data_IF_301559163309
#
_entry.id   IF_301559163309
#
_cell.length_a   1.000
_cell.length_b   1.000
_cell.length_c   1.000
_cell.angle_alpha   90.00
_cell.angle_beta   90.00
_cell.angle_gamma   90.00
#
_symmetry.space_group_name_H-M   'P 1'
#
loop_
_entity.id
_entity.type
_entity.pdbx_description
1 polymer ?
#
# COMPACT_ATOMS: atom_id res chain seq x y z
N UNK A 1 -20.93 -77.93 35.50
CA UNK A 1 -19.56 -77.45 35.79
C UNK A 1 -19.74 -77.39 33.97
N UNK A 2 -19.99 -76.12 33.48
CA UNK A 2 -18.91 -75.11 33.99
C UNK A 2 -18.11 -75.43 32.73
N UNK A 3 -17.24 -74.91 31.70
CA UNK A 3 -16.55 -74.03 31.25
C UNK A 3 -16.69 -73.05 30.27
N UNK A 4 -16.25 -71.85 30.24
CA UNK A 4 -16.79 -70.60 29.48
C UNK A 4 -16.26 -70.57 28.48
N UNK A 5 -16.48 -70.09 27.33
CA UNK A 5 -15.75 -69.87 25.98
C UNK A 5 -14.91 -68.73 25.95
N UNK A 6 -13.60 -69.29 25.79
CA UNK A 6 -12.61 -68.41 26.02
C UNK A 6 -12.57 -66.96 24.99
N UNK A 7 -12.68 -65.52 25.83
CA UNK A 7 -12.68 -64.51 24.77
C UNK A 7 -11.36 -64.14 24.43
N UNK A 8 -11.27 -64.46 23.25
CA UNK A 8 -9.64 -63.74 22.82
C UNK A 8 -10.12 -62.83 22.17
N UNK A 9 -10.37 -61.94 23.02
CA UNK A 9 -9.81 -60.15 22.60
C UNK A 9 -8.32 -60.20 22.20
N UNK A 10 -8.69 -59.45 21.12
CA UNK A 10 -7.32 -59.27 20.40
C UNK A 10 -6.32 -58.23 21.36
N UNK A 11 -5.45 -58.08 21.86
CA UNK A 11 -4.62 -57.65 22.72
C UNK A 11 -3.99 -56.53 21.82
N UNK A 12 -4.25 -55.32 21.59
CA UNK A 12 -3.27 -54.68 21.06
C UNK A 12 -1.89 -54.54 21.34
N UNK A 13 -1.09 -54.94 20.50
CA UNK A 13 -0.14 -55.01 20.54
C UNK A 13 0.66 -53.73 20.25
N UNK A 14 0.88 -53.23 21.33
CA UNK A 14 1.46 -51.82 21.48
C UNK A 14 2.82 -51.40 20.39
N UNK A 15 3.00 -51.76 19.36
CA UNK A 15 4.29 -51.65 18.39
C UNK A 15 4.26 -50.85 18.32
N UNK A 16 4.93 -49.65 18.74
CA UNK A 16 5.61 -48.54 18.48
C UNK A 16 6.48 -48.55 17.36
N UNK A 17 5.52 -48.35 16.03
CA UNK A 17 6.10 -48.27 14.87
C UNK A 17 7.44 -47.54 14.40
N UNK A 18 7.86 -47.72 14.76
CA UNK A 18 9.32 -46.92 14.41
C UNK A 18 9.54 -46.72 13.11
N UNK A 19 8.50 -45.72 12.11
CA UNK A 19 9.05 -45.30 10.62
C UNK A 19 10.04 -44.03 10.47
N UNK A 20 11.12 -44.82 10.09
CA UNK A 20 12.18 -43.80 9.40
C UNK A 20 11.29 -42.85 8.04
N UNK A 21 11.80 -41.78 8.74
CA UNK A 21 11.18 -40.75 7.70
C UNK A 21 12.73 -39.75 7.24
N UNK A 22 12.58 -39.76 6.10
CA UNK A 22 13.95 -38.84 5.16
C UNK A 22 13.37 -37.71 5.54
N UNK A 23 14.32 -37.00 5.65
CA UNK A 23 14.00 -35.07 5.99
C UNK A 23 14.63 -34.40 4.94
N UNK A 24 14.65 -33.80 4.46
CA UNK A 24 15.48 -32.58 3.88
C UNK A 24 16.87 -32.28 4.11
N UNK A 25 18.22 -31.90 3.50
CA UNK A 25 19.09 -31.20 4.10
C UNK A 25 19.15 -30.10 5.02
N UNK A 26 18.25 -29.33 4.17
CA UNK A 26 18.32 -28.16 5.08
C UNK A 26 17.35 -28.26 6.28
N UNK A 27 16.79 -28.83 6.21
CA UNK A 27 15.55 -29.02 6.94
C UNK A 27 16.54 -29.72 8.72
N UNK A 28 17.34 -30.57 7.98
CA UNK A 28 18.02 -31.60 9.10
C UNK A 28 18.66 -30.73 9.84
N UNK A 29 19.32 -29.46 9.18
CA UNK A 29 20.32 -28.59 9.98
C UNK A 29 19.90 -27.55 10.51
N UNK A 30 18.30 -26.87 9.70
CA UNK A 30 17.85 -26.46 10.92
C UNK A 30 17.36 -26.79 12.18
N UNK A 31 16.70 -28.23 12.11
CA UNK A 31 16.63 -28.89 13.55
C UNK A 31 17.75 -29.15 14.14
N UNK A 32 19.22 -29.22 13.48
CA UNK A 32 20.29 -29.29 14.42
C UNK A 32 20.41 -28.44 15.08
N UNK A 33 20.25 -27.07 14.73
CA UNK A 33 20.54 -25.36 15.10
C UNK A 33 19.36 -25.36 16.38
N UNK A 34 18.54 -25.61 15.77
CA UNK A 34 17.15 -25.33 17.01
C UNK A 34 17.32 -26.03 18.22
N UNK A 35 17.41 -27.74 17.62
CA UNK A 35 17.65 -28.60 19.13
C UNK A 35 18.75 -28.12 20.41
N UNK A 36 19.75 -27.83 19.80
CA UNK A 36 21.08 -27.43 20.51
C UNK A 36 20.64 -25.82 20.86
N UNK A 37 20.27 -24.74 20.49
CA UNK A 37 19.89 -23.90 21.16
C UNK A 37 19.10 -23.84 22.49
N UNK A 38 17.98 -24.80 22.17
CA UNK A 38 16.88 -25.60 23.46
C UNK A 38 17.96 -26.36 24.23
N UNK A 39 18.66 -26.79 24.02
CA UNK A 39 19.15 -27.93 24.92
C UNK A 39 18.67 -29.13 24.80
N UNK A 40 17.78 -29.44 23.99
CA UNK A 40 16.94 -30.95 23.41
C UNK A 40 17.86 -31.57 22.46
N UNK A 41 17.22 -33.09 22.33
CA UNK A 41 17.58 -33.49 21.19
C UNK A 41 17.07 -33.54 20.36
N UNK A 42 17.53 -33.81 18.86
CA UNK A 42 16.92 -33.41 17.56
C UNK A 42 15.15 -34.37 17.43
N UNK A 43 15.48 -35.69 17.99
CA UNK A 43 14.49 -36.34 18.41
C UNK A 43 13.17 -35.59 18.88
N UNK A 44 13.32 -34.87 20.29
CA UNK A 44 12.31 -34.62 20.98
C UNK A 44 12.07 -33.11 20.55
N UNK A 45 12.87 -32.37 19.97
CA UNK A 45 12.22 -31.22 19.43
C UNK A 45 11.57 -31.53 18.11
N UNK A 46 11.45 -32.83 17.27
CA UNK A 46 10.86 -32.82 16.01
C UNK A 46 9.42 -33.88 16.51
N UNK A 47 9.58 -34.53 17.76
CA UNK A 47 8.57 -34.98 18.25
C UNK A 47 7.66 -33.71 18.55
N UNK A 48 8.14 -32.71 19.81
CA UNK A 48 7.19 -32.03 19.74
C UNK A 48 6.99 -31.04 18.78
N UNK A 49 7.11 -30.52 17.69
CA UNK A 49 6.99 -29.92 16.71
C UNK A 49 6.23 -30.33 15.91
N UNK A 50 5.92 -31.71 15.78
CA UNK A 50 5.00 -32.45 15.36
C UNK A 50 3.49 -32.69 16.44
N UNK A 51 3.63 -32.93 17.25
CA UNK A 51 2.99 -33.12 18.45
C UNK A 51 2.28 -31.48 18.64
N UNK A 52 2.70 -30.12 18.70
CA UNK A 52 2.12 -28.89 18.04
C UNK A 52 1.41 -28.59 17.21
N UNK A 53 2.21 -29.28 16.19
CA UNK A 53 1.33 -28.62 15.07
C UNK A 53 -0.41 -29.38 15.12
N UNK A 54 -0.39 -30.78 15.33
CA UNK A 54 -1.28 -31.54 15.57
C UNK A 54 -2.26 -31.44 16.83
N UNK A 55 -2.06 -31.05 17.95
CA UNK A 55 -2.65 -30.54 18.88
C UNK A 55 -3.33 -29.28 18.68
N UNK A 56 -2.76 -28.39 17.83
CA UNK A 56 -3.50 -27.23 17.26
C UNK A 56 -4.32 -26.78 16.24
N UNK A 57 -4.03 -28.61 15.31
CA UNK A 57 -5.14 -28.25 14.19
C UNK A 57 -4.23 -27.39 12.90
N UNK A 58 -3.12 -27.00 13.37
CA UNK A 58 -2.20 -26.08 12.31
C UNK A 58 -2.07 -26.79 11.32
N UNK A 59 -2.18 -26.28 10.21
CA UNK A 59 -1.68 -27.35 8.76
C UNK A 59 -0.48 -26.29 8.35
N UNK A 60 1.02 -27.15 8.78
CA UNK A 60 2.09 -25.73 8.18
C UNK A 60 2.43 -26.02 6.90
N UNK A 61 1.30 -26.65 5.93
CA UNK A 61 1.83 -26.43 4.76
C UNK A 61 0.70 -25.23 3.61
N UNK A 62 -0.40 -25.10 4.56
CA UNK A 62 -1.25 -24.05 4.16
C UNK A 62 -0.86 -23.06 5.10
N UNK A 63 -0.67 -22.91 6.11
CA UNK A 63 -0.52 -21.69 7.09
C UNK A 63 0.20 -20.70 6.56
N UNK A 64 1.64 -21.10 5.97
CA UNK A 64 2.84 -20.27 5.70
C UNK A 64 2.06 -19.15 4.37
N UNK A 65 1.21 -20.20 3.33
CA UNK A 65 0.18 -19.15 2.84
C UNK A 65 -0.75 -18.19 3.20
N UNK A 66 -1.33 -18.62 3.99
CA UNK A 66 -2.17 -17.61 4.98
C UNK A 66 -1.53 -16.98 5.88
N UNK A 67 -0.50 -16.26 5.98
CA UNK A 67 0.70 -15.63 6.42
C UNK A 67 1.00 -14.42 5.62
N UNK A 68 1.20 -15.19 4.73
CA UNK A 68 1.43 -14.07 3.41
C UNK A 68 0.33 -13.33 2.61
N UNK A 69 -0.69 -14.02 3.14
CA UNK A 69 -2.40 -13.39 2.31
C UNK A 69 -2.41 -12.13 3.69
N UNK A 70 -2.39 -12.57 4.45
CA UNK A 70 -2.70 -11.69 5.45
C UNK A 70 -1.86 -10.47 5.56
N UNK A 71 -0.20 -10.07 5.53
CA UNK A 71 0.69 -9.88 5.36
C UNK A 71 0.01 -8.28 4.20
N UNK A 72 -0.45 -9.72 2.94
CA UNK A 72 -0.60 -8.65 1.78
C UNK A 72 -1.58 -7.91 2.20
N UNK A 73 -2.88 -8.46 2.43
CA UNK A 73 -4.33 -7.44 3.21
C UNK A 73 -3.75 -5.99 3.73
N UNK A 74 -2.86 -6.24 4.87
CA UNK A 74 -2.35 -4.94 5.50
C UNK A 74 -2.21 -4.03 5.08
N UNK A 75 -1.04 -4.83 4.30
CA UNK A 75 -0.14 -3.62 3.27
C UNK A 75 -1.30 -3.01 2.00
N UNK A 76 -1.92 -3.76 1.73
CA UNK A 76 -3.31 -3.14 0.68
C UNK A 76 -3.89 -2.10 1.34
N UNK A 77 -4.65 -2.39 2.43
CA UNK A 77 -5.53 -1.51 3.32
C UNK A 77 -4.47 -0.54 4.02
N UNK A 78 -3.19 -0.23 4.02
CA UNK A 78 -2.42 0.80 4.54
C UNK A 78 -2.26 1.93 3.40
N UNK A 79 -2.00 1.40 2.23
CA UNK A 79 -2.06 1.70 0.79
C UNK A 79 -3.27 2.36 0.35
N UNK A 80 -4.81 2.14 0.43
CA UNK A 80 -5.49 2.18 0.32
C UNK A 80 -5.77 3.81 1.02
N UNK A 81 -5.72 3.64 2.47
CA UNK A 81 -6.14 4.38 3.15
C UNK A 81 -4.83 6.03 2.91
N UNK A 82 -3.69 5.60 2.64
CA UNK A 82 -2.86 6.48 2.34
C UNK A 82 -2.83 7.52 0.95
N UNK A 83 -3.48 6.71 -0.10
CA UNK A 83 -3.93 7.27 -1.63
C UNK A 83 -5.34 7.84 -0.80
N UNK A 84 -6.13 7.31 -0.46
CA UNK A 84 -7.20 7.89 -0.46
C UNK A 84 -7.22 9.32 0.56
N UNK A 85 -6.53 9.57 1.48
CA UNK A 85 -6.20 10.45 2.10
C UNK A 85 -5.16 11.24 1.19
N UNK A 86 -4.82 11.00 0.40
CA UNK A 86 -4.28 12.14 -0.81
C UNK A 86 -4.11 12.79 -1.65
N UNK A 87 -5.62 11.55 -2.43
CA UNK A 87 -6.55 11.95 -3.21
C UNK A 87 -7.29 13.40 -2.53
N UNK A 88 -8.05 12.20 -1.16
CA UNK A 88 -9.50 14.07 -0.86
C UNK A 88 -8.23 15.42 -0.56
N UNK A 89 -6.91 15.35 -0.05
CA UNK A 89 -5.88 16.62 0.15
C UNK A 89 -6.07 17.26 -1.53
N UNK A 90 -5.52 16.59 -2.55
CA UNK A 90 -5.45 17.10 -3.63
C UNK A 90 -6.54 17.60 -3.88
N UNK A 91 -7.52 17.09 -4.00
CA UNK A 91 -8.78 17.71 -3.86
C UNK A 91 -9.66 18.53 -3.33
N UNK A 92 -9.20 18.95 -2.33
CA UNK A 92 -9.27 20.14 -1.67
C UNK A 92 -8.48 21.27 -2.22
N UNK A 93 -7.35 20.59 -2.30
CA UNK A 93 -6.41 22.13 -2.69
C UNK A 93 -6.56 22.40 -3.96
N UNK A 94 -7.01 21.24 -5.27
CA UNK A 94 -7.39 22.06 -6.24
C UNK A 94 -8.79 22.47 -6.46
N UNK A 95 -9.83 22.55 -5.66
CA UNK A 95 -10.60 22.57 -5.26
C UNK A 95 -10.93 24.17 -5.15
N UNK A 96 -9.74 24.74 -4.46
CA UNK A 96 -9.83 25.98 -3.74
C UNK A 96 -9.21 26.85 -4.74
N UNK A 97 -7.72 26.07 -5.19
CA UNK A 97 -7.02 26.84 -6.90
C UNK A 97 -8.75 27.21 -7.83
N UNK A 98 -9.01 26.40 -8.25
CA UNK A 98 -10.31 26.74 -9.22
C UNK A 98 -11.41 27.92 -8.57
N UNK A 99 -11.67 27.63 -7.17
CA UNK A 99 -12.27 29.22 -6.87
C UNK A 99 -11.84 29.97 -6.81
N UNK A 100 -10.16 30.05 -6.03
CA UNK A 100 -9.61 31.50 -6.83
C UNK A 100 -9.62 32.15 -7.68
N UNK A 101 -9.48 30.48 -9.19
CA UNK A 101 -9.24 31.53 -10.42
C UNK A 101 -10.54 32.00 -10.74
N UNK A 102 -11.28 31.45 -10.53
CA UNK A 102 -13.38 31.85 -11.08
C UNK A 102 -13.15 33.13 -10.17
N UNK A 103 -12.98 33.50 -9.17
CA UNK A 103 -13.08 34.83 -8.57
C UNK A 103 -11.76 36.25 -9.53
N UNK A 104 -10.93 35.40 -9.55
CA UNK A 104 -10.06 36.28 -10.55
C UNK A 104 -10.53 37.04 -11.67
N UNK A 105 -11.29 35.91 -12.76
CA UNK A 105 -11.85 35.88 -13.90
C UNK A 105 -12.83 37.17 -13.44
N UNK A 106 -14.12 36.56 -12.43
CA UNK A 106 -15.21 37.29 -12.20
C UNK A 106 -14.75 38.80 -12.11
N UNK A 107 -13.93 39.31 -11.17
CA UNK A 107 -13.44 40.62 -10.96
C UNK A 107 -12.36 40.94 -11.96
N UNK A 108 -11.98 40.28 -12.96
CA UNK A 108 -11.04 41.19 -14.10
C UNK A 108 -11.72 40.95 -15.21
N UNK A 109 -12.90 40.36 -15.37
CA UNK A 109 -14.59 41.22 -16.03
C UNK A 109 -15.00 42.04 -15.84
N UNK A 110 -15.56 42.37 -14.54
CA UNK A 110 -15.89 43.56 -13.94
C UNK A 110 -14.91 45.05 -14.04
N UNK A 111 -13.43 44.63 -14.22
CA UNK A 111 -12.60 45.85 -14.54
C UNK A 111 -12.55 45.88 -15.71
N UNK A 112 -12.48 45.05 -16.33
CA UNK A 112 -12.77 45.46 -18.26
C UNK A 112 -13.74 46.28 -18.29
N UNK A 113 -15.22 45.62 -17.80
CA UNK A 113 -16.14 46.48 -18.07
C UNK A 113 -16.07 47.73 -17.60
N UNK A 114 -15.60 47.98 -16.86
CA UNK A 114 -15.04 49.22 -16.20
C UNK A 114 -14.26 50.19 -16.86
N UNK A 115 -13.17 49.64 -17.28
CA UNK A 115 -12.48 50.67 -18.18
C UNK A 115 -12.82 50.33 -19.94
N UNK A 116 -13.41 49.79 -20.41
CA UNK A 116 -14.49 49.99 -21.65
C UNK A 116 -15.21 51.23 -21.43
N UNK A 117 -16.28 50.94 -20.44
CA UNK A 117 -16.83 52.22 -20.22
C UNK A 117 -16.22 53.28 -20.26
N UNK A 118 -14.82 53.59 -19.53
CA UNK A 118 -13.94 54.63 -19.22
C UNK A 118 -13.74 54.95 -20.62
N UNK A 119 -13.61 54.62 -21.65
CA UNK A 119 -12.28 54.14 -23.08
C UNK A 119 -13.34 54.95 -23.74
N UNK A 120 -14.55 54.21 -23.64
CA UNK A 120 -15.60 54.32 -24.67
C UNK A 120 -15.59 56.05 -25.72
N UNK A 121 -15.10 57.18 -24.90
CA UNK A 121 -15.13 58.43 -25.07
C UNK A 121 -13.84 58.44 -26.31
N UNK A 122 -12.84 57.63 -25.97
CA UNK A 122 -11.54 57.86 -26.61
C UNK A 122 -11.67 57.08 -28.57
N UNK A 123 -12.60 56.17 -28.54
CA UNK A 123 -12.55 55.56 -29.99
C UNK A 123 -12.07 53.93 -29.56
N UNK A 124 -12.64 53.04 -30.28
CA UNK A 124 -12.52 51.44 -30.01
C UNK A 124 -11.02 51.15 -30.23
N UNK A 125 -10.44 51.83 -31.28
CA UNK A 125 -8.57 51.68 -31.38
C UNK A 125 -7.62 51.24 -30.67
N UNK A 126 -7.97 52.50 -29.97
CA UNK A 126 -6.86 52.65 -29.06
C UNK A 126 -6.65 51.83 -27.64
N UNK A 127 -8.39 51.18 -27.52
CA UNK A 127 -8.64 50.09 -26.52
C UNK A 127 -8.24 48.76 -26.91
N UNK A 128 -7.95 48.57 -28.35
CA UNK A 128 -7.72 47.44 -28.73
C UNK A 128 -6.32 47.50 -28.70
N UNK A 129 -5.62 48.10 -28.85
CA UNK A 129 -3.92 48.10 -29.25
C UNK A 129 -3.58 47.91 -27.85
N UNK A 130 -4.25 48.63 -26.59
CA UNK A 130 -4.28 48.40 -25.09
C UNK A 130 -4.12 46.93 -24.72
N UNK A 131 -5.40 46.45 -25.60
CA UNK A 131 -5.72 44.69 -24.90
C UNK A 131 -4.89 44.33 -25.45
N UNK A 132 -3.79 44.63 -27.24
CA UNK A 132 -3.11 43.49 -27.21
C UNK A 132 -1.60 43.34 -26.60
N UNK A 133 -1.32 44.80 -26.28
CA UNK A 133 -0.18 45.16 -25.39
C UNK A 133 -0.53 44.38 -24.16
N UNK A 134 -1.58 44.06 -23.73
CA UNK A 134 -1.77 43.85 -22.03
C UNK A 134 -1.50 41.77 -21.88
N UNK A 135 -2.30 41.85 -23.22
CA UNK A 135 -1.92 39.88 -23.29
C UNK A 135 -0.83 39.39 -24.06
N UNK A 136 0.05 40.46 -24.94
CA UNK A 136 1.38 39.84 -24.89
C UNK A 136 2.06 39.92 -23.43
N UNK A 137 2.08 40.99 -23.03
CA UNK A 137 2.61 41.21 -21.06
C UNK A 137 2.16 39.66 -20.59
N UNK A 138 0.54 39.82 -20.46
CA UNK A 138 0.47 38.44 -19.48
C UNK A 138 1.12 37.64 -20.07
N UNK A 139 0.79 37.02 -21.59
CA UNK A 139 1.76 35.56 -22.10
C UNK A 139 2.65 35.42 -21.52
N UNK A 140 3.73 36.66 -21.65
CA UNK A 140 5.43 36.56 -20.95
C UNK A 140 5.25 36.42 -19.55
N UNK A 141 4.37 36.81 -19.28
CA UNK A 141 4.42 36.80 -17.43
C UNK A 141 4.11 35.36 -16.83
N UNK A 142 2.93 34.59 -17.79
CA UNK A 142 2.86 33.22 -17.96
C UNK A 142 3.59 32.51 -18.29
N UNK A 143 4.50 32.16 -19.28
CA UNK A 143 5.36 31.89 -19.42
C UNK A 143 6.95 31.59 -18.75
N UNK A 144 7.12 32.45 -18.28
CA UNK A 144 7.81 32.81 -17.15
C UNK A 144 7.70 32.43 -15.96
N UNK A 145 6.46 32.19 -15.76
CA UNK A 145 6.17 31.57 -14.28
C UNK A 145 5.86 29.97 -14.35
N UNK A 146 5.37 29.52 -15.64
CA UNK A 146 5.58 28.31 -15.70
C UNK A 146 6.71 27.80 -16.19
N UNK A 147 7.79 28.23 -16.49
CA UNK A 147 9.29 28.15 -16.97
C UNK A 147 9.71 27.69 -15.29
N UNK A 148 9.84 28.66 -14.43
CA UNK A 148 10.16 28.85 -12.85
C UNK A 148 9.68 27.51 -11.81
N UNK A 149 8.17 27.11 -12.34
CA UNK A 149 7.66 26.11 -11.39
C UNK A 149 8.26 24.54 -12.36
N UNK A 150 9.11 24.67 -13.67
CA UNK A 150 9.44 22.92 -14.39
C UNK A 150 10.92 23.19 -13.54
N UNK A 151 11.54 24.38 -13.16
CA UNK A 151 13.17 24.23 -12.64
C UNK A 151 12.76 24.10 -11.40
N UNK A 152 11.82 24.35 -10.53
CA UNK A 152 11.70 23.86 -9.04
C UNK A 152 11.21 22.26 -8.89
N UNK A 153 10.99 21.76 -10.01
CA UNK A 153 10.82 20.64 -9.87
C UNK A 153 11.99 19.63 -10.17
N UNK A 154 12.82 20.21 -11.07
CA UNK A 154 14.19 20.04 -11.33
C UNK A 154 15.30 19.82 -10.02
N UNK A 155 15.08 21.00 -9.80
CA UNK A 155 15.86 20.94 -8.34
C UNK A 155 15.91 20.07 -6.97
N UNK A 156 14.76 19.70 -6.86
CA UNK A 156 14.34 19.09 -5.38
C UNK A 156 14.83 17.29 -5.65
N UNK A 157 15.10 16.96 -6.53
CA UNK A 157 15.37 15.49 -6.71
C UNK A 157 17.05 15.07 -7.06
N UNK A 158 17.78 16.13 -6.39
CA UNK A 158 19.42 15.75 -5.96
C UNK A 158 20.00 15.91 -4.72
#
# INVERSE_FOLDING_TARGET
>A
MQDPPQNTSPQPSNNSAVKHLTVSGPTHRMVGAESARLGVTRTEYADAAIRYFAERGLNPVESQAREGQLIMAEVKRLGDRVFSYLQEQERGLLLEMLRFQLRQQAVQEQTLRVVENLLAPEGGESLHKIQQKNQARIAEAVAAGVAALDIKALKKTR
#
